data_IF_263308003327
#
_entry.id   IF_263308003327
#
_cell.length_a   1.000
_cell.length_b   1.000
_cell.length_c   1.000
_cell.angle_alpha   90.00
_cell.angle_beta   90.00
_cell.angle_gamma   90.00
#
_symmetry.space_group_name_H-M   'P 1'
#
loop_
_entity.id
_entity.type
_entity.pdbx_description
1 polymer ?
#
# COMPACT_ATOMS: atom_id res chain seq x y z
N UNK A 1 18.73 8.59 -19.82
CA UNK A 1 17.57 9.08 -20.02
C UNK A 1 18.19 10.08 -19.39
N UNK A 2 17.44 11.61 -20.07
CA UNK A 2 17.54 13.34 -20.13
C UNK A 2 16.29 13.71 -20.34
N UNK A 3 15.43 13.61 -19.42
CA UNK A 3 13.90 14.20 -19.49
C UNK A 3 14.08 15.79 -19.19
N UNK A 4 14.05 16.70 -20.05
CA UNK A 4 13.94 17.98 -20.00
C UNK A 4 12.66 18.14 -19.19
N UNK A 5 12.44 18.47 -18.15
CA UNK A 5 11.04 19.07 -17.55
C UNK A 5 11.02 20.48 -17.77
N UNK A 6 10.22 21.10 -18.86
CA UNK A 6 10.23 22.31 -18.56
C UNK A 6 8.88 22.97 -18.61
N UNK A 7 8.74 23.04 -16.85
CA UNK A 7 7.93 23.66 -16.40
C UNK A 7 7.96 24.09 -15.02
N UNK A 8 7.28 25.42 -13.96
CA UNK A 8 7.60 25.76 -13.02
C UNK A 8 6.92 24.69 -12.07
N UNK A 9 5.79 23.74 -12.64
CA UNK A 9 5.48 22.69 -11.68
C UNK A 9 7.03 21.62 -11.23
N UNK A 10 7.88 21.35 -12.31
CA UNK A 10 8.61 20.83 -12.33
C UNK A 10 9.78 20.76 -11.30
N UNK A 11 10.34 22.34 -11.62
CA UNK A 11 11.06 22.77 -10.78
C UNK A 11 10.97 22.67 -8.89
N UNK A 12 9.47 23.00 -8.79
CA UNK A 12 9.07 22.94 -7.38
C UNK A 12 9.42 21.36 -6.88
N UNK A 13 8.67 20.57 -7.94
CA UNK A 13 8.74 18.67 -7.03
C UNK A 13 10.31 18.58 -7.33
N UNK A 14 11.46 19.41 -8.04
CA UNK A 14 12.65 19.06 -8.36
C UNK A 14 13.14 19.34 -7.02
N UNK A 15 12.95 20.35 -6.64
CA UNK A 15 13.15 21.64 -5.60
C UNK A 15 12.65 20.47 -3.87
N UNK A 16 11.79 19.85 -3.92
CA UNK A 16 11.44 19.19 -2.67
C UNK A 16 11.75 17.65 -2.68
N UNK A 17 11.77 17.03 -3.59
CA UNK A 17 12.60 15.62 -4.23
C UNK A 17 14.09 15.94 -3.70
N UNK A 18 15.16 16.86 -4.31
CA UNK A 18 15.99 17.42 -3.88
C UNK A 18 16.93 16.66 -2.61
N UNK A 19 16.79 17.18 -1.41
CA UNK A 19 17.34 16.32 -0.28
C UNK A 19 17.00 15.24 -0.27
N UNK A 20 16.11 14.68 -0.61
CA UNK A 20 15.65 12.99 0.05
C UNK A 20 16.45 12.12 -1.24
N UNK A 21 16.76 12.78 -2.36
CA UNK A 21 16.97 12.22 -3.83
C UNK A 21 18.83 12.04 -3.31
N UNK A 22 19.38 13.21 -2.92
CA UNK A 22 20.58 13.52 -2.15
C UNK A 22 21.02 12.43 -1.36
N UNK A 23 20.13 12.51 -0.01
CA UNK A 23 20.42 11.49 0.61
C UNK A 23 20.38 9.98 0.38
N UNK A 24 19.53 9.79 -0.65
CA UNK A 24 19.35 8.23 -1.07
C UNK A 24 20.48 8.18 -2.41
N UNK A 25 21.12 9.10 -3.33
CA UNK A 25 21.93 9.16 -3.94
C UNK A 25 23.49 8.83 -2.89
N UNK A 26 23.45 9.82 -2.01
CA UNK A 26 24.44 8.94 -1.20
C UNK A 26 25.20 8.47 -0.47
N UNK A 27 23.83 7.53 0.15
CA UNK A 27 23.63 6.39 1.34
C UNK A 27 23.89 5.26 -0.25
N UNK A 28 22.90 5.14 -1.31
CA UNK A 28 23.00 3.70 -2.26
C UNK A 28 23.79 3.80 -2.87
N UNK A 29 24.71 2.95 -3.65
CA UNK A 29 25.58 2.77 -4.38
C UNK A 29 25.03 2.71 -5.79
N UNK A 30 25.29 3.86 -6.54
CA UNK A 30 24.35 3.32 -8.38
C UNK A 30 25.42 2.60 -9.24
N UNK A 31 24.74 1.30 -9.02
CA UNK A 31 25.49 0.04 -9.87
C UNK A 31 25.15 0.22 -10.89
N UNK A 32 24.54 1.54 -12.15
CA UNK A 32 24.54 1.72 -13.28
C UNK A 32 25.79 1.88 -13.76
N UNK A 33 26.56 1.79 -12.88
CA UNK A 33 27.82 2.25 -12.98
C UNK A 33 28.98 0.83 -13.21
N UNK A 34 29.81 0.64 -14.17
CA UNK A 34 30.87 -0.83 -13.95
C UNK A 34 31.47 -0.86 -12.86
N UNK A 35 32.29 0.21 -12.07
CA UNK A 35 33.10 0.32 -11.33
C UNK A 35 31.90 0.00 -9.76
N UNK A 36 30.97 0.12 -9.97
CA UNK A 36 29.86 -0.09 -8.56
C UNK A 36 29.14 -2.10 -9.02
N UNK A 37 29.41 -2.26 -9.83
CA UNK A 37 27.82 -3.43 -10.00
C UNK A 37 28.62 -4.91 -9.10
N UNK A 38 29.98 -5.05 -8.34
CA UNK A 38 30.03 -5.74 -7.24
C UNK A 38 29.31 -5.78 -6.05
N UNK A 39 28.36 -4.53 -5.95
CA UNK A 39 27.89 -4.08 -5.02
C UNK A 39 26.28 -4.03 -5.01
N UNK A 40 25.98 -4.71 -5.78
CA UNK A 40 24.73 -4.76 -5.88
C UNK A 40 23.78 -5.13 -4.75
N UNK A 41 24.21 -6.21 -3.87
CA UNK A 41 23.86 -6.85 -2.64
C UNK A 41 23.68 -5.77 -1.93
N UNK A 42 24.35 -4.88 -1.67
CA UNK A 42 24.61 -3.83 -0.68
C UNK A 42 23.93 -2.59 -1.15
N UNK A 43 23.55 -2.12 -2.35
CA UNK A 43 23.00 -1.31 -2.77
C UNK A 43 21.17 -2.06 -2.42
N UNK A 44 20.71 -2.96 -3.17
CA UNK A 44 19.69 -3.65 -2.50
C UNK A 44 18.97 -3.90 -1.18
N UNK A 45 20.17 -4.11 -0.24
CA UNK A 45 19.47 -3.92 1.10
C UNK A 45 19.87 -2.75 1.70
N UNK A 46 20.49 -1.42 1.08
CA UNK A 46 20.27 -0.18 1.75
C UNK A 46 19.40 0.32 1.33
N UNK A 47 18.43 0.20 -0.17
CA UNK A 47 17.21 0.50 -0.47
C UNK A 47 15.71 -0.24 0.51
N UNK A 48 16.27 -1.50 0.71
CA UNK A 48 14.96 -1.86 1.35
C UNK A 48 15.26 -1.61 3.01
N UNK A 49 16.11 -1.06 3.19
CA UNK A 49 16.40 -0.29 4.76
C UNK A 49 15.76 0.78 4.44
N UNK A 50 16.14 2.02 3.40
CA UNK A 50 15.26 2.82 3.29
C UNK A 50 13.52 2.91 3.06
N UNK A 51 13.39 1.74 2.34
CA UNK A 51 11.76 1.83 1.97
C UNK A 51 11.16 1.68 3.17
N UNK A 52 11.68 0.65 4.14
CA UNK A 52 11.19 0.31 5.77
C UNK A 52 11.48 1.33 6.84
N UNK A 53 12.37 2.51 6.32
CA UNK A 53 12.27 3.92 7.23
C UNK A 53 11.29 4.85 6.44
N UNK A 54 10.96 4.54 5.33
CA UNK A 54 9.79 6.06 4.69
C UNK A 54 8.52 4.81 5.04
N UNK A 55 8.18 3.73 5.28
CA UNK A 55 7.37 2.91 5.49
C UNK A 55 6.84 3.08 7.21
N UNK A 56 7.81 3.58 8.30
CA UNK A 56 7.78 3.61 9.76
C UNK A 56 7.72 4.86 9.87
N UNK A 57 8.10 5.97 8.83
CA UNK A 57 7.77 7.34 9.20
C UNK A 57 6.40 7.71 8.53
N UNK A 58 5.76 6.79 7.10
CA UNK A 58 4.40 7.47 7.07
C UNK A 58 3.48 6.90 8.16
N UNK A 59 3.75 5.78 9.10
CA UNK A 59 3.25 5.04 10.08
C UNK A 59 3.16 6.02 11.24
N UNK A 60 4.09 6.43 11.36
CA UNK A 60 4.46 7.57 12.45
C UNK A 60 4.20 8.42 12.36
N UNK A 61 3.48 9.36 11.45
CA UNK A 61 3.10 10.47 11.23
C UNK A 61 1.82 10.28 10.76
N UNK A 62 0.99 9.06 10.68
CA UNK A 62 -0.35 9.00 11.00
C UNK A 62 -0.69 8.82 12.46
N UNK A 63 0.40 7.61 13.10
CA UNK A 63 0.01 7.75 14.66
C UNK A 63 0.03 9.04 15.44
N UNK A 64 1.04 10.21 14.89
CA UNK A 64 1.36 11.61 15.43
C UNK A 64 0.18 12.19 15.56
N UNK A 65 -0.79 12.28 13.91
CA UNK A 65 -2.11 13.10 13.84
C UNK A 65 -3.01 12.72 14.67
N UNK A 66 -2.78 11.61 15.45
CA UNK A 66 -3.74 11.18 16.55
C UNK A 66 -3.36 11.68 17.55
N UNK A 67 -2.06 11.86 18.16
CA UNK A 67 -1.45 12.05 19.45
C UNK A 67 -1.47 13.79 19.60
N UNK A 68 -1.82 14.23 18.50
CA UNK A 68 -1.31 15.60 18.91
C UNK A 68 -2.54 16.65 18.51
N UNK A 69 -3.86 15.71 18.30
CA UNK A 69 -5.10 16.55 18.01
C UNK A 69 -5.88 17.14 20.01
N UNK A 70 -5.85 18.45 20.40
CA UNK A 70 -6.60 18.21 21.43
C UNK A 70 -7.95 18.56 21.47
N UNK A 71 -8.52 18.67 19.99
CA UNK A 71 -9.74 18.29 20.04
C UNK A 71 -10.42 17.06 20.53
N UNK A 72 -10.27 16.32 20.57
CA UNK A 72 -10.72 14.95 21.54
C UNK A 72 -10.79 14.83 22.69
N UNK A 73 -10.30 16.19 23.50
CA UNK A 73 -10.07 16.62 25.43
C UNK A 73 -11.67 17.31 25.37
N UNK A 74 -11.73 17.89 24.51
CA UNK A 74 -13.19 19.06 24.52
C UNK A 74 -14.59 18.75 24.21
N UNK A 75 -14.92 17.45 23.24
CA UNK A 75 -16.01 17.11 23.18
C UNK A 75 -16.97 15.75 23.73
N UNK A 76 -17.22 15.81 24.63
CA UNK A 76 -18.52 15.47 25.21
C UNK A 76 -19.55 15.70 24.38
N UNK A 77 -19.66 14.84 22.95
CA UNK A 77 -21.04 15.53 22.64
C UNK A 77 -21.37 14.11 21.24
N UNK A 78 -22.07 13.80 20.93
CA UNK A 78 -22.63 12.45 20.43
C UNK A 78 -23.01 12.29 19.25
N UNK A 79 -22.13 13.68 18.47
CA UNK A 79 -22.68 13.54 16.95
C UNK A 79 -21.76 14.33 16.05
N UNK A 80 -20.21 13.79 15.84
CA UNK A 80 -19.15 13.81 14.87
C UNK A 80 -19.12 13.37 13.74
N UNK A 81 -20.06 13.59 12.81
CA UNK A 81 -19.41 13.30 11.32
C UNK A 81 -18.67 14.41 10.89
N UNK A 82 -17.56 13.52 10.16
CA UNK A 82 -16.29 14.15 9.61
C UNK A 82 -14.88 14.58 10.03
N UNK A 83 -14.55 13.75 11.14
CA UNK A 83 -13.30 14.29 11.94
C UNK A 83 -12.93 12.92 13.20
N UNK A 84 -13.00 11.61 12.49
CA UNK A 84 -12.77 10.45 13.26
C UNK A 84 -12.34 9.40 11.80
N UNK A 85 -11.35 8.98 10.76
CA UNK A 85 -11.62 8.46 10.01
C UNK A 85 -11.07 7.17 10.75
N UNK A 86 -12.04 5.53 10.72
CA UNK A 86 -11.24 4.59 11.36
C UNK A 86 -9.64 4.18 10.49
N UNK A 87 -9.26 3.36 11.85
CA UNK A 87 -7.71 2.49 11.48
C UNK A 87 -7.93 2.15 10.69
N UNK A 88 -8.73 1.35 10.26
CA UNK A 88 -9.12 -0.18 9.49
C UNK A 88 -9.19 1.20 8.20
N UNK A 89 -9.48 1.85 7.86
CA UNK A 89 -10.21 2.90 6.72
C UNK A 89 -8.35 3.21 5.99
N UNK A 90 -7.67 3.57 6.84
CA UNK A 90 -6.71 4.08 6.90
C UNK A 90 -5.44 3.37 6.63
N UNK A 91 -5.67 2.12 7.07
CA UNK A 91 -4.60 0.87 6.80
C UNK A 91 -5.03 0.44 5.53
N UNK A 92 -6.25 0.40 5.03
CA UNK A 92 -6.80 -0.25 3.61
C UNK A 92 -6.16 0.48 2.96
N UNK A 93 -6.27 2.24 2.88
CA UNK A 93 -6.12 2.74 2.00
C UNK A 93 -4.72 3.64 1.89
N UNK A 94 -4.33 4.75 2.34
CA UNK A 94 -3.75 5.19 2.62
C UNK A 94 -2.10 4.07 3.10
N UNK A 95 -2.05 3.79 4.18
CA UNK A 95 -1.12 2.95 3.92
C UNK A 95 -0.75 1.83 3.15
N UNK A 96 -1.85 1.12 2.66
CA UNK A 96 -2.35 0.36 1.16
C UNK A 96 -1.81 0.82 -0.34
N UNK A 97 -1.96 2.07 -0.45
CA UNK A 97 -1.48 2.80 -1.36
C UNK A 97 0.08 3.45 -1.56
N UNK A 98 0.20 3.31 -0.04
CA UNK A 98 1.65 3.80 -0.03
C UNK A 98 2.70 2.72 0.01
N UNK A 99 2.58 1.27 0.42
CA UNK A 99 3.03 0.36 -0.56
C UNK A 99 3.08 0.15 -1.48
N UNK A 100 2.17 -0.11 -2.47
CA UNK A 100 1.38 -0.51 -3.49
C UNK A 100 2.15 0.36 -4.69
N UNK A 101 2.15 2.03 -4.75
CA UNK A 101 2.57 2.76 -5.22
C UNK A 101 4.43 2.46 -5.65
N UNK A 102 5.11 2.42 -5.14
CA UNK A 102 6.54 1.78 -5.33
C UNK A 102 6.62 0.73 -6.65
N UNK A 103 5.79 -0.26 -5.64
CA UNK A 103 5.42 -1.50 -7.08
C UNK A 103 4.75 -1.37 -8.19
N UNK A 104 4.36 -0.46 -8.19
CA UNK A 104 3.32 0.28 -9.26
C UNK A 104 4.47 1.29 -10.33
N UNK A 105 4.92 1.63 -9.63
CA UNK A 105 6.55 2.88 -10.77
C UNK A 105 7.24 1.92 -11.30
N UNK A 106 7.48 0.55 -10.41
CA UNK A 106 8.25 -0.41 -10.75
C UNK A 106 7.96 -1.03 -11.89
N UNK A 107 6.70 -1.45 -11.76
CA UNK A 107 6.09 -2.74 -12.88
C UNK A 107 6.00 -1.47 -14.57
N UNK A 108 5.88 -0.47 -13.61
CA UNK A 108 5.21 0.83 -15.04
C UNK A 108 6.95 0.96 -15.62
N UNK A 109 7.68 1.03 -15.00
CA UNK A 109 9.07 1.36 -15.47
C UNK A 109 9.26 -0.27 -16.94
N UNK A 110 9.23 -1.02 -16.27
CA UNK A 110 9.59 -2.45 -16.65
C UNK A 110 8.88 -2.50 -17.92
N UNK A 111 7.37 -2.03 -17.87
CA UNK A 111 6.75 -2.40 -19.15
C UNK A 111 7.05 -1.08 -19.89
N UNK A 112 7.34 -0.27 -19.83
CA UNK A 112 7.76 1.02 -20.75
C UNK A 112 9.48 0.15 -21.38
N UNK A 113 9.91 -0.23 -20.63
CA UNK A 113 11.25 -0.97 -21.45
C UNK A 113 10.85 -2.21 -21.94
N UNK A 114 9.53 -2.05 -22.33
CA UNK A 114 8.74 -3.56 -23.61
C UNK A 114 9.33 -4.57 -22.96
N UNK A 115 9.83 -5.03 -21.34
CA UNK A 115 9.71 -6.16 -20.67
C UNK A 115 8.27 -6.36 -20.42
N UNK A 116 6.80 -6.53 -20.31
CA UNK A 116 5.88 -6.79 -20.10
C UNK A 116 5.99 -7.99 -19.21
N UNK A 117 6.07 -9.17 -19.23
CA UNK A 117 6.19 -10.37 -19.12
C UNK A 117 6.93 -9.70 -17.58
N UNK A 118 8.00 -9.26 -17.33
CA UNK A 118 8.50 -9.05 -15.86
C UNK A 118 7.55 -7.93 -15.36
N UNK A 119 6.71 -6.99 -15.83
CA UNK A 119 6.24 -6.07 -15.31
C UNK A 119 4.98 -7.03 -14.87
N UNK A 120 4.15 -8.15 -15.00
CA UNK A 120 3.48 -8.75 -14.84
C UNK A 120 3.75 -9.96 -13.47
N UNK A 121 5.15 -10.19 -13.97
CA UNK A 121 5.78 -11.04 -12.47
C UNK A 121 6.10 -10.27 -11.30
N UNK A 122 6.30 -9.01 -11.17
CA UNK A 122 6.13 -8.11 -10.77
C UNK A 122 4.87 -7.57 -9.61
N UNK A 123 4.01 -7.22 -10.07
CA UNK A 123 2.71 -7.35 -10.27
C UNK A 123 1.75 -8.37 -8.94
N UNK A 124 2.52 -9.85 -9.69
CA UNK A 124 1.86 -11.10 -9.04
C UNK A 124 2.45 -11.39 -7.71
N UNK A 125 4.13 -11.30 -8.07
CA UNK A 125 5.08 -11.58 -6.90
C UNK A 125 5.00 -10.89 -5.94
N UNK A 126 4.46 -9.13 -5.46
CA UNK A 126 4.23 -8.51 -4.69
C UNK A 126 3.33 -8.70 -3.85
N UNK A 127 1.97 -8.59 -4.40
CA UNK A 127 1.23 -9.64 -3.66
C UNK A 127 0.74 -10.49 -3.18
N UNK A 128 1.49 -11.53 -3.91
CA UNK A 128 1.84 -13.13 -3.17
C UNK A 128 2.67 -12.67 -1.90
N UNK A 129 3.71 -12.10 -2.11
CA UNK A 129 5.05 -11.30 -0.51
C UNK A 129 4.05 -10.71 0.37
N UNK A 130 3.17 -9.73 0.07
CA UNK A 130 2.69 -9.15 0.88
C UNK A 130 1.82 -10.15 2.01
N UNK A 131 1.24 -11.06 1.15
CA UNK A 131 -0.15 -12.24 1.74
C UNK A 131 0.50 -13.21 2.79
N UNK A 132 2.01 -13.22 2.38
CA UNK A 132 2.51 -14.46 2.94
C UNK A 132 3.51 -14.10 4.06
N UNK A 133 4.01 -13.05 3.39
CA UNK A 133 5.46 -12.56 4.58
C UNK A 133 4.79 -11.24 5.57
N UNK A 134 4.17 -10.23 4.75
CA UNK A 134 3.05 -9.75 5.25
C UNK A 134 1.89 -9.53 6.82
N UNK A 135 1.30 -11.18 6.40
CA UNK A 135 0.76 -11.17 7.22
C UNK A 135 0.99 -12.41 8.15
N UNK A 136 2.09 -13.23 7.69
CA UNK A 136 2.50 -14.82 8.26
C UNK A 136 3.74 -13.94 9.14
N UNK A 137 4.06 -12.93 9.01
CA UNK A 137 5.83 -12.89 9.71
C UNK A 137 5.07 -12.27 11.27
N UNK A 138 4.24 -11.09 11.43
CA UNK A 138 3.36 -11.07 12.72
C UNK A 138 2.69 -11.50 13.29
N UNK A 139 2.23 -12.31 12.82
CA UNK A 139 1.27 -13.25 13.33
C UNK A 139 2.62 -14.64 13.79
N UNK A 140 3.51 -14.88 12.83
CA UNK A 140 4.41 -15.92 14.05
C UNK A 140 5.21 -15.25 14.63
N UNK A 141 5.57 -13.94 14.95
CA UNK A 141 6.31 -12.95 15.90
C UNK A 141 5.17 -12.84 17.46
N UNK A 142 3.68 -12.92 17.06
CA UNK A 142 2.78 -12.26 17.68
C UNK A 142 3.08 -13.63 18.86
N UNK A 143 2.58 -15.11 18.30
CA UNK A 143 2.35 -16.43 18.94
C UNK A 143 3.92 -16.87 19.52
N UNK A 144 4.96 -16.51 18.67
CA UNK A 144 6.11 -16.71 19.10
C UNK A 144 6.92 -16.02 20.15
N UNK A 145 6.68 -14.82 20.63
CA UNK A 145 8.15 -13.74 20.94
C UNK A 145 6.79 -13.01 21.60
N UNK A 146 5.55 -13.03 21.91
CA UNK A 146 4.23 -12.11 22.98
C UNK A 146 3.69 -12.92 23.68
N UNK A 147 2.58 -13.89 22.79
CA UNK A 147 2.15 -14.96 23.60
C UNK A 147 2.11 -16.42 23.37
N UNK A 148 3.23 -16.74 24.03
CA UNK A 148 3.05 -18.65 23.49
C UNK A 148 2.14 -19.19 23.72
N UNK A 149 1.57 -19.80 22.52
CA UNK A 149 0.30 -20.28 22.65
C UNK A 149 -1.06 -19.93 22.75
N UNK A 150 -0.75 -18.23 22.40
CA UNK A 150 -2.40 -17.36 22.84
C UNK A 150 -3.02 -17.23 20.89
N UNK A 151 -4.01 -17.87 21.19
CA UNK A 151 -5.32 -17.35 20.01
C UNK A 151 -5.47 -16.27 19.73
N UNK A 152 -5.01 -15.82 18.37
CA UNK A 152 -6.17 -14.41 17.95
C UNK A 152 -6.65 -14.76 17.77
N UNK A 153 -8.18 -14.20 17.77
CA UNK A 153 -9.47 -13.84 17.89
C UNK A 153 -9.38 -12.73 17.09
N UNK A 154 -9.80 -13.41 15.84
CA UNK A 154 -10.31 -12.59 14.48
C UNK A 154 -11.59 -12.58 14.33
N UNK A 155 -12.32 -11.28 14.25
CA UNK A 155 -13.84 -11.34 13.96
C UNK A 155 -14.34 -11.64 12.69
N UNK A 156 -14.42 -13.21 12.76
CA UNK A 156 -15.15 -13.97 11.58
C UNK A 156 -15.79 -13.43 10.67
N UNK A 157 -17.24 -12.36 10.72
CA UNK A 157 -18.01 -11.89 10.15
C UNK A 157 -17.12 -11.18 9.21
N UNK A 158 -16.18 -9.93 9.50
CA UNK A 158 -15.47 -8.96 8.63
C UNK A 158 -14.68 -9.61 7.95
N UNK A 159 -13.77 -10.47 8.59
CA UNK A 159 -12.85 -11.56 7.38
C UNK A 159 -13.19 -12.08 6.48
N UNK A 160 -14.37 -12.77 6.74
CA UNK A 160 -15.12 -13.59 5.62
C UNK A 160 -15.78 -12.60 4.56
N UNK A 161 -16.12 -11.42 4.88
CA UNK A 161 -16.75 -10.49 4.01
C UNK A 161 -15.53 -9.82 2.74
N UNK A 162 -14.51 -9.60 3.36
CA UNK A 162 -13.02 -9.44 3.17
C UNK A 162 -12.49 -10.21 1.93
N UNK A 163 -12.74 -11.37 2.40
CA UNK A 163 -12.00 -12.40 1.22
C UNK A 163 -12.82 -12.61 0.40
N UNK A 164 -13.99 -12.80 0.39
CA UNK A 164 -15.50 -13.26 -0.61
C UNK A 164 -15.25 -11.87 -1.71
N UNK A 165 -14.68 -10.61 -1.11
CA UNK A 165 -14.63 -9.40 -1.82
C UNK A 165 -13.32 -9.52 -2.83
N UNK A 166 -12.40 -10.10 -1.93
CA UNK A 166 -11.17 -10.40 -2.62
C UNK A 166 -10.82 -11.20 -3.75
N UNK A 167 -11.47 -12.33 -3.17
CA UNK A 167 -11.70 -13.48 -4.37
C UNK A 167 -12.45 -13.04 -5.57
N UNK A 168 -14.00 -12.25 -4.90
CA UNK A 168 -14.72 -11.95 -6.04
C UNK A 168 -13.78 -11.14 -7.30
N UNK A 169 -13.13 -9.72 -6.69
CA UNK A 169 -11.91 -9.13 -7.41
C UNK A 169 -11.39 -9.61 -8.52
N UNK A 170 -10.30 -10.43 -7.75
CA UNK A 170 -9.49 -11.93 -8.56
C UNK A 170 -10.16 -12.30 -9.68
N UNK A 171 -11.38 -12.93 -9.64
CA UNK A 171 -11.91 -13.74 -10.28
C UNK A 171 -12.40 -12.91 -11.53
N UNK A 172 -13.06 -11.71 -11.54
CA UNK A 172 -13.85 -10.61 -12.21
C UNK A 172 -12.36 -9.49 -13.05
N UNK A 173 -11.19 -9.83 -12.36
CA UNK A 173 -10.13 -9.56 -13.20
C UNK A 173 -9.51 -10.42 -14.47
N UNK A 174 -9.05 -11.50 -13.39
CA UNK A 174 -9.21 -12.63 -14.44
C UNK A 174 -10.10 -13.08 -15.76
N UNK A 175 -11.38 -12.57 -15.90
CA UNK A 175 -11.94 -13.40 -16.69
C UNK A 175 -11.86 -11.83 -17.18
N UNK A 176 -11.69 -10.82 -17.23
CA UNK A 176 -11.39 -9.65 -17.74
C UNK A 176 -10.64 -9.97 -19.23
N UNK A 177 -9.56 -10.46 -18.27
CA UNK A 177 -8.09 -10.59 -19.13
C UNK A 177 -8.51 -11.71 -20.44
N UNK A 178 -9.07 -12.47 -19.54
CA UNK A 178 -9.52 -13.74 -20.61
C UNK A 178 -10.35 -13.66 -21.51
N UNK A 179 -11.76 -13.01 -21.48
CA UNK A 179 -12.42 -11.91 -22.46
C UNK A 179 -11.80 -11.43 -23.51
N UNK A 180 -10.46 -10.45 -22.97
CA UNK A 180 -9.69 -9.82 -23.67
C UNK A 180 -8.49 -10.27 -24.23
N UNK A 181 -8.45 -12.05 -24.78
CA UNK A 181 -7.77 -12.55 -25.16
C UNK A 181 -6.18 -12.36 -24.43
N UNK A 182 -6.33 -12.32 -23.34
CA UNK A 182 -4.73 -12.14 -22.98
C UNK A 182 -4.54 -10.98 -23.42
N UNK A 183 -4.63 -10.21 -23.63
CA UNK A 183 -4.06 -8.98 -24.51
C UNK A 183 -4.25 -7.75 -23.39
N UNK A 184 -3.21 -7.24 -23.51
CA UNK A 184 -2.94 -5.92 -22.18
C UNK A 184 -3.82 -4.38 -22.82
N UNK A 185 -4.62 -4.16 -23.25
CA UNK A 185 -5.10 -3.21 -23.62
C UNK A 185 -5.31 -2.17 -23.51
N UNK A 186 -5.18 -0.37 -23.27
CA UNK A 186 -5.69 0.36 -22.95
C UNK A 186 -7.11 0.51 -22.30
N UNK A 187 -7.98 0.04 -23.13
CA UNK A 187 -9.55 -0.54 -22.73
C UNK A 187 -9.63 -1.63 -21.49
N UNK A 188 -9.00 -2.14 -21.62
CA UNK A 188 -8.98 -3.38 -20.49
C UNK A 188 -8.32 -2.58 -19.13
N UNK A 189 -6.82 -1.63 -19.11
CA UNK A 189 -6.77 -1.13 -18.34
C UNK A 189 -7.90 -0.19 -17.56
N UNK A 190 -8.91 0.82 -18.23
CA UNK A 190 -9.61 1.27 -17.87
C UNK A 190 -10.51 0.48 -17.13
N UNK A 191 -10.99 -0.43 -17.87
CA UNK A 191 -12.05 -1.42 -16.91
C UNK A 191 -11.55 -2.22 -15.44
N UNK A 192 -10.00 -2.35 -15.68
CA UNK A 192 -9.69 -2.65 -14.57
C UNK A 192 -9.79 -1.48 -13.04
N UNK A 193 -9.21 -0.31 -13.71
CA UNK A 193 -9.49 0.85 -12.79
C UNK A 193 -10.70 1.13 -12.40
N UNK A 194 -11.64 0.76 -13.15
CA UNK A 194 -13.39 1.18 -12.54
C UNK A 194 -13.75 0.22 -12.06
N UNK A 195 -13.06 -1.15 -11.80
CA UNK A 195 -13.49 -2.34 -10.96
C UNK A 195 -12.82 -2.06 -9.82
N UNK A 196 -11.42 -1.71 -9.73
CA UNK A 196 -10.97 -0.94 -8.13
C UNK A 196 -11.69 -0.23 -7.38
N UNK A 197 -11.78 1.03 -8.18
CA UNK A 197 -13.27 2.14 -7.69
C UNK A 197 -14.11 1.48 -6.70
N UNK A 198 -14.82 0.82 -7.77
CA UNK A 198 -16.59 0.12 -7.41
C UNK A 198 -15.63 -0.53 -6.19
N UNK A 199 -14.82 -1.15 -6.30
CA UNK A 199 -14.22 -2.70 -5.34
C UNK A 199 -14.13 -1.59 -3.89
N UNK A 200 -12.95 -0.69 -3.72
CA UNK A 200 -12.75 0.14 -3.32
C UNK A 200 -14.18 1.04 -2.64
N UNK A 201 -15.05 1.41 -2.80
CA UNK A 201 -16.04 1.87 -2.59
C UNK A 201 -16.87 1.18 -1.74
N UNK A 202 -16.98 -0.36 -2.40
CA UNK A 202 -18.00 -0.91 -1.72
C UNK A 202 -17.16 -1.52 -0.45
N UNK A 203 -16.05 -1.74 -0.25
CA UNK A 203 -15.37 -2.38 1.06
C UNK A 203 -15.21 -1.01 2.06
N UNK A 204 -14.81 0.58 1.70
CA UNK A 204 -15.40 1.35 2.96
C UNK A 204 -16.33 1.35 2.89
N UNK A 205 -17.59 1.34 2.43
CA UNK A 205 -18.95 1.64 2.54
C UNK A 205 -19.74 0.20 3.61
N UNK A 206 -19.12 -1.17 3.75
CA UNK A 206 -19.03 -2.32 4.60
C UNK A 206 -18.05 -1.92 5.73
N UNK A 207 -17.33 -0.96 5.44
CA UNK A 207 -16.45 -0.79 6.98
C UNK A 207 -17.35 0.29 7.50
N UNK A 208 -17.70 0.78 7.25
CA UNK A 208 -18.84 1.82 7.94
C UNK A 208 -19.74 1.59 8.68
N UNK A 209 -20.26 0.04 7.93
CA UNK A 209 -21.47 -0.14 9.09
C UNK A 209 -22.62 0.20 8.13
N UNK A 210 -22.35 0.78 6.92
CA UNK A 210 -23.96 1.63 5.91
C UNK A 210 -24.76 0.23 5.60
N UNK A 211 -24.18 -0.87 5.14
CA UNK A 211 -25.27 -2.12 4.92
C UNK A 211 -25.64 -2.99 5.99
N UNK A 212 -24.46 -3.62 6.88
CA UNK A 212 -24.86 -4.83 7.93
C UNK A 212 -23.68 -3.96 8.96
N UNK A 213 -24.01 -4.35 9.76
CA UNK A 213 -23.58 -4.26 11.25
C UNK A 213 -22.39 -5.14 11.18
N UNK A 214 -21.34 -5.15 10.56
CA UNK A 214 -19.85 -6.36 10.40
C UNK A 214 -18.61 -5.37 11.69
N UNK A 215 -18.87 -4.62 11.96
CA UNK A 215 -17.39 -4.10 13.11
C UNK A 215 -18.07 -3.30 14.12
N UNK A 216 -17.99 -3.75 15.26
CA UNK A 216 -18.42 -2.86 16.98
C UNK A 216 -17.95 -1.62 16.42
N UNK A 217 -18.62 -0.83 17.07
CA UNK A 217 -18.20 0.67 16.91
C UNK A 217 -17.02 0.42 17.94
N UNK A 218 -15.67 1.31 17.22
CA UNK A 218 -14.32 1.61 17.65
C UNK A 218 -14.41 1.81 18.62
N UNK A 219 -14.24 1.64 20.48
CA UNK A 219 -13.99 1.96 21.54
C UNK A 219 -13.67 3.40 21.38
N UNK A 220 -14.22 4.22 22.20
CA UNK A 220 -13.68 5.46 22.94
C UNK A 220 -12.90 4.51 23.47
N UNK A 221 -11.59 5.77 23.23
CA UNK A 221 -10.17 5.28 24.48
C UNK A 221 -10.52 6.15 25.69
N UNK A 222 -10.64 5.61 26.99
CA UNK A 222 -11.03 6.68 28.09
C UNK A 222 -10.08 7.85 28.20
#
# INVERSE_FOLDING_TARGET
MKKTWGGCGSKIKWLISWPLLLLLFLTVPNCAKPRWEKFFMLSFILSTLWIAVFSYVMVWMHSLHRSSSPLCVFAGDYNRLHTGIPDVIMGITFLAAGTSVPDCIASLIVARQGLGDMAVSNTIGSNVFDILVGLGVPWFMQTVCISYGSEVMINSRGLVYSVVLLLGSVALTVLGIHLNKWRLDFKLGVYVLILYAIFLCFSILIEFNVFTFVNLPMCMEP
#
